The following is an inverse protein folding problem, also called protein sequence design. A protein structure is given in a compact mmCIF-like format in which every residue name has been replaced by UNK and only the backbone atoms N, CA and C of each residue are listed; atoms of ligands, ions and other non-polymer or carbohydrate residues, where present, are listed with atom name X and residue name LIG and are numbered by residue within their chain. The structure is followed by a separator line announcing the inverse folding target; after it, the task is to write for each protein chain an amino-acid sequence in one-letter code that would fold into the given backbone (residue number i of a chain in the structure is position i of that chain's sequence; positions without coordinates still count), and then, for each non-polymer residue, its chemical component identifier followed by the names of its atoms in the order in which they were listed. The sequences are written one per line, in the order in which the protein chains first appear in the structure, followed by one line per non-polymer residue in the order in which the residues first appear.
data_IF_844388683287
#
_entry.id   IF_844388683287
#
_cell.length_a   1.000
_cell.length_b   1.000
_cell.length_c   1.000
_cell.angle_alpha   90.00
_cell.angle_beta   90.00
_cell.angle_gamma   90.00
#
_symmetry.space_group_name_H-M   'P 1'
#
loop_
_entity.id
_entity.type
_entity.pdbx_description
1 polymer ?
#
# COMPACT_ATOMS: atom_id res chain seq x y z
N UNK A 1 -14.12 50.22 83.60
CA UNK A 1 -13.21 50.27 82.75
C UNK A 1 -14.26 49.32 81.13
N UNK A 2 -13.58 49.83 80.07
CA UNK A 2 -14.95 49.47 78.72
C UNK A 2 -14.46 48.31 78.17
N UNK A 3 -15.05 47.33 77.58
CA UNK A 3 -14.22 46.54 76.48
C UNK A 3 -14.79 47.38 75.20
N UNK A 4 -13.85 47.65 74.48
CA UNK A 4 -14.88 47.72 72.79
C UNK A 4 -14.02 46.46 71.84
N UNK A 5 -15.10 45.76 71.45
CA UNK A 5 -15.43 44.96 70.88
C UNK A 5 -15.14 45.35 69.23
N UNK A 6 -14.22 44.89 68.51
CA UNK A 6 -13.86 45.03 67.13
C UNK A 6 -14.87 44.17 66.12
N UNK A 7 -15.89 45.09 65.35
CA UNK A 7 -16.78 44.43 64.48
C UNK A 7 -16.17 44.14 62.91
N UNK A 8 -15.84 42.92 62.51
CA UNK A 8 -15.14 42.27 61.75
C UNK A 8 -16.45 42.83 60.10
N UNK A 9 -16.15 43.04 59.36
CA UNK A 9 -16.93 43.92 58.58
C UNK A 9 -17.06 42.60 57.54
N UNK A 10 -17.89 41.86 57.26
CA UNK A 10 -17.90 40.72 56.31
C UNK A 10 -18.45 41.67 55.00
N UNK A 11 -17.28 40.97 54.02
CA UNK A 11 -17.25 41.03 52.77
C UNK A 11 -17.81 39.99 52.06
N UNK A 12 -19.04 40.55 51.53
CA UNK A 12 -19.37 39.35 50.76
C UNK A 12 -19.28 39.03 49.00
N UNK A 13 -18.35 38.23 49.33
CA UNK A 13 -17.78 37.72 47.99
C UNK A 13 -18.93 37.43 47.08
N UNK A 14 -19.32 38.07 46.11
CA UNK A 14 -19.94 37.90 45.16
C UNK A 14 -19.44 36.53 44.27
N UNK A 15 -19.44 35.43 44.45
CA UNK A 15 -18.56 33.95 43.56
C UNK A 15 -19.66 34.25 42.27
N UNK A 16 -19.22 34.58 40.92
CA UNK A 16 -20.40 34.61 40.13
C UNK A 16 -20.60 32.81 39.40
N UNK A 17 -20.39 31.81 39.89
CA UNK A 17 -19.96 30.64 39.83
C UNK A 17 -21.56 29.82 38.83
N UNK A 18 -21.63 30.33 37.85
CA UNK A 18 -22.48 29.74 37.12
C UNK A 18 -21.87 28.60 36.28
N UNK A 19 -22.49 27.50 37.03
CA UNK A 19 -22.56 26.22 37.11
C UNK A 19 -22.70 25.57 35.35
N UNK A 20 -22.59 24.44 34.56
CA UNK A 20 -22.93 24.07 33.83
C UNK A 20 -24.66 23.22 33.55
N UNK A 21 -25.58 23.98 32.42
CA UNK A 21 -26.49 23.26 32.94
C UNK A 21 -26.72 21.81 32.20
N UNK A 22 -27.64 20.89 32.51
CA UNK A 22 -27.85 19.67 31.78
C UNK A 22 -27.51 19.28 30.97
N UNK A 23 -28.21 20.45 30.25
CA UNK A 23 -28.64 20.53 28.52
C UNK A 23 -27.36 20.86 28.20
N UNK A 24 -26.76 21.85 28.42
CA UNK A 24 -25.21 22.10 28.08
C UNK A 24 -24.78 20.94 27.53
N UNK A 25 -23.83 20.10 29.02
CA UNK A 25 -23.31 18.89 28.94
C UNK A 25 -24.03 17.69 27.88
N UNK A 26 -25.39 17.61 28.01
CA UNK A 26 -25.85 16.75 26.40
C UNK A 26 -25.44 16.80 25.33
N UNK A 27 -25.81 18.25 25.07
CA UNK A 27 -25.51 18.68 23.43
C UNK A 27 -23.87 18.45 23.45
N UNK A 28 -23.25 18.71 24.40
CA UNK A 28 -21.62 18.75 24.18
C UNK A 28 -21.13 17.16 24.17
N UNK A 29 -22.21 15.65 24.99
CA UNK A 29 -21.42 14.48 24.94
C UNK A 29 -22.28 13.79 23.26
N UNK A 30 -23.33 14.35 22.96
CA UNK A 30 -24.04 14.14 21.50
C UNK A 30 -22.96 14.77 20.47
N UNK A 31 -21.96 16.13 20.55
CA UNK A 31 -21.46 16.00 19.70
C UNK A 31 -19.95 15.31 19.66
N UNK A 32 -19.42 15.38 20.94
CA UNK A 32 -18.43 14.11 20.37
C UNK A 32 -18.90 12.86 20.40
N UNK A 33 -19.81 12.15 20.46
CA UNK A 33 -19.97 10.88 20.05
C UNK A 33 -20.06 10.65 18.78
N UNK A 34 -21.02 11.68 17.84
CA UNK A 34 -20.89 12.01 16.77
C UNK A 34 -19.51 11.96 16.19
N UNK A 35 -18.33 12.69 16.17
CA UNK A 35 -17.51 13.04 16.21
C UNK A 35 -16.18 11.76 15.78
N UNK A 36 -16.69 11.30 17.32
CA UNK A 36 -15.73 9.90 17.51
C UNK A 36 -16.36 9.01 16.29
N UNK A 37 -17.62 9.13 15.81
CA UNK A 37 -17.99 7.86 15.60
C UNK A 37 -17.57 8.15 13.83
N UNK A 38 -17.62 9.56 13.40
CA UNK A 38 -17.00 9.45 12.04
C UNK A 38 -15.61 9.45 12.06
N UNK A 39 -14.51 9.71 12.90
CA UNK A 39 -13.42 9.36 12.75
C UNK A 39 -12.93 7.74 12.47
N UNK A 40 -13.73 6.76 13.66
CA UNK A 40 -13.41 5.77 13.26
C UNK A 40 -13.49 4.96 11.65
N UNK A 41 -14.97 5.44 11.24
CA UNK A 41 -15.13 5.28 9.91
C UNK A 41 -14.34 5.78 8.49
N UNK A 42 -14.10 6.93 8.87
CA UNK A 42 -13.02 8.04 8.46
C UNK A 42 -11.36 7.61 8.11
N UNK A 43 -11.15 6.63 9.26
CA UNK A 43 -9.95 5.66 9.10
C UNK A 43 -9.92 5.12 8.64
N UNK A 44 -10.94 3.79 8.70
CA UNK A 44 -11.21 2.26 7.37
C UNK A 44 -11.89 3.09 5.97
N UNK A 45 -12.12 4.45 5.53
CA UNK A 45 -12.25 4.44 4.17
C UNK A 45 -11.04 5.07 3.85
N UNK A 46 -10.11 6.03 4.66
CA UNK A 46 -8.34 6.15 3.78
C UNK A 46 -7.98 5.10 3.68
N UNK A 47 -7.75 3.87 4.56
CA UNK A 47 -6.77 2.53 4.60
C UNK A 47 -7.40 1.69 3.55
N UNK A 48 -8.53 1.52 2.81
CA UNK A 48 -9.07 0.77 1.83
C UNK A 48 -9.53 1.66 0.67
N UNK A 49 -8.90 2.91 0.49
CA UNK A 49 -8.63 3.79 -0.57
C UNK A 49 -7.09 3.78 -0.56
N UNK A 50 -6.03 3.44 0.06
CA UNK A 50 -5.08 3.24 0.07
C UNK A 50 -4.26 1.95 -0.53
N UNK A 51 -5.39 0.88 -0.04
CA UNK A 51 -5.24 -0.12 -0.55
C UNK A 51 -5.64 -0.88 -2.02
N UNK A 52 -6.61 0.28 -2.54
CA UNK A 52 -7.19 -0.05 -3.79
C UNK A 52 -5.86 1.26 -4.43
N UNK A 53 -5.38 2.35 -4.39
CA UNK A 53 -4.46 2.91 -4.54
C UNK A 53 -3.08 2.05 -5.18
N UNK A 54 -2.65 0.96 -4.38
CA UNK A 54 -1.89 0.07 -4.26
C UNK A 54 -2.21 -1.24 -5.56
N UNK A 55 -3.44 -1.42 -5.68
CA UNK A 55 -3.73 -2.41 -6.44
C UNK A 55 -4.21 -1.75 -7.95
N UNK A 56 -4.61 -0.45 -7.86
CA UNK A 56 -4.32 0.32 -9.67
C UNK A 56 -3.23 1.19 -9.59
N UNK A 57 -1.96 1.38 -8.84
CA UNK A 57 -0.87 2.44 -9.47
C UNK A 57 0.12 1.39 -9.74
N UNK A 58 0.40 0.46 -8.55
CA UNK A 58 1.24 -0.84 -8.79
C UNK A 58 1.20 -1.69 -9.32
N UNK A 59 0.47 -2.46 -9.33
CA UNK A 59 -0.26 -3.94 -9.61
C UNK A 59 -0.94 -4.61 -11.44
N UNK A 60 -1.92 -3.16 -11.40
CA UNK A 60 -2.31 -2.84 -12.48
C UNK A 60 -1.63 -2.34 -13.66
N UNK A 61 -0.08 -1.26 -13.48
CA UNK A 61 0.63 -0.63 -14.16
C UNK A 61 1.40 -1.53 -14.60
N UNK A 62 2.47 -2.37 -13.90
CA UNK A 62 3.08 -3.61 -14.24
C UNK A 62 2.26 -4.57 -15.37
N UNK A 63 0.78 -4.98 -14.65
CA UNK A 63 0.20 -6.05 -15.90
C UNK A 63 0.33 -5.29 -17.05
N UNK A 64 -0.02 -3.91 -17.55
CA UNK A 64 -0.26 -3.12 -18.61
C UNK A 64 1.09 -3.04 -19.31
N UNK A 65 1.72 -2.51 -18.40
CA UNK A 65 3.45 -2.63 -18.82
C UNK A 65 3.76 -3.79 -19.64
N UNK A 66 3.50 -5.10 -19.26
CA UNK A 66 3.72 -6.60 -19.63
C UNK A 66 3.38 -6.55 -20.74
N UNK A 67 1.49 -6.28 -20.90
CA UNK A 67 1.13 -6.32 -21.91
C UNK A 67 1.44 -5.64 -23.24
N UNK A 68 1.82 -4.05 -22.84
CA UNK A 68 2.73 -3.40 -23.90
C UNK A 68 3.90 -3.77 -24.54
N UNK A 69 4.62 -3.85 -23.67
CA UNK A 69 5.95 -4.89 -23.62
C UNK A 69 5.79 -5.93 -25.53
N UNK A 70 5.06 -7.39 -24.74
CA UNK A 70 4.53 -8.17 -25.45
C UNK A 70 3.66 -7.57 -27.02
N UNK A 71 3.22 -6.57 -26.93
CA UNK A 71 2.21 -5.82 -28.15
C UNK A 71 3.62 -5.43 -28.87
N UNK A 72 4.55 -4.90 -28.53
CA UNK A 72 5.89 -3.80 -29.01
C UNK A 72 6.77 -5.05 -30.20
N UNK A 73 7.21 -6.24 -28.93
CA UNK A 73 7.89 -7.07 -29.48
C UNK A 73 7.83 -7.72 -29.67
N UNK A 74 6.91 -8.56 -29.33
CA UNK A 74 6.21 -9.91 -29.72
C UNK A 74 6.99 -10.92 -28.65
N UNK A 75 7.68 -10.66 -27.28
CA UNK A 75 8.75 -11.22 -26.85
C UNK A 75 8.18 -10.67 -24.91
N UNK A 76 8.35 -11.85 -24.28
CA UNK A 76 7.58 -11.63 -22.92
C UNK A 76 9.24 -10.74 -22.43
N UNK A 77 7.98 -10.38 -21.16
CA UNK A 77 9.07 -9.37 -20.37
C UNK A 77 9.58 -10.30 -19.22
N UNK A 78 11.04 -10.18 -19.12
CA UNK A 78 11.80 -10.84 -17.66
C UNK A 78 12.81 -12.19 -18.90
N UNK A 79 12.27 -12.20 -20.12
CA UNK A 79 13.23 -13.34 -20.64
C UNK A 79 14.21 -13.03 -20.98
N UNK A 80 15.46 -13.42 -20.17
CA UNK A 80 17.07 -13.60 -20.13
C UNK A 80 17.49 -14.13 -21.48
N UNK A 81 16.93 -15.01 -21.42
CA UNK A 81 17.82 -16.33 -22.46
C UNK A 81 17.20 -16.52 -23.24
N UNK A 82 15.92 -15.79 -23.96
CA UNK A 82 15.04 -16.15 -24.95
C UNK A 82 14.58 -17.77 -25.18
N UNK A 83 14.29 -18.56 -24.13
CA UNK A 83 13.74 -19.56 -23.62
C UNK A 83 12.14 -19.45 -23.78
N UNK A 84 11.64 -18.38 -23.99
CA UNK A 84 9.98 -17.81 -23.67
C UNK A 84 9.17 -17.74 -22.32
N UNK A 85 10.40 -18.40 -21.23
CA UNK A 85 10.48 -18.23 -19.83
C UNK A 85 10.56 -16.76 -19.44
N UNK A 86 9.87 -15.91 -18.01
CA UNK A 86 10.00 -15.19 -17.79
C UNK A 86 11.47 -15.55 -16.42
N UNK A 87 12.30 -15.07 -16.55
CA UNK A 87 13.88 -15.29 -15.57
C UNK A 87 14.34 -14.22 -14.56
N UNK A 88 13.61 -13.70 -14.48
CA UNK A 88 13.83 -12.43 -12.91
C UNK A 88 14.36 -13.49 -11.89
N UNK A 89 13.73 -14.89 -11.37
CA UNK A 89 14.54 -15.71 -10.60
C UNK A 89 15.48 -16.80 -11.55
N UNK A 90 16.29 -16.82 -11.64
CA UNK A 90 17.24 -17.63 -12.34
C UNK A 90 17.26 -19.19 -12.51
N UNK A 91 16.71 -19.66 -11.57
CA UNK A 91 16.23 -20.95 -11.23
C UNK A 91 14.68 -21.79 -11.12
N UNK A 92 13.87 -20.70 -11.34
CA UNK A 92 12.56 -20.98 -11.69
C UNK A 92 11.60 -21.88 -10.48
N UNK A 93 12.61 -22.59 -9.39
CA UNK A 93 11.95 -23.29 -8.96
C UNK A 93 11.96 -23.44 -7.14
N UNK A 94 13.16 -22.22 -6.54
CA UNK A 94 12.95 -22.48 -4.76
C UNK A 94 13.98 -21.02 -4.83
N UNK A 95 14.32 -20.54 -5.73
CA UNK A 95 15.30 -19.28 -5.07
C UNK A 95 14.51 -18.38 -5.43
N UNK A 96 14.56 -16.87 -4.20
CA UNK A 96 13.47 -15.75 -4.45
C UNK A 96 14.04 -15.11 -5.68
N UNK A 97 13.23 -14.47 -6.05
CA UNK A 97 13.90 -13.37 -7.65
C UNK A 97 14.96 -12.55 -6.80
N UNK A 98 15.60 -12.47 -7.78
CA UNK A 98 16.86 -11.40 -7.72
C UNK A 98 16.60 -9.53 -8.05
N UNK A 99 17.75 -8.83 -7.13
CA UNK A 99 16.90 -7.32 -7.58
C UNK A 99 17.79 -7.51 -8.70
N UNK A 100 18.85 -8.03 -9.12
CA UNK A 100 18.97 -7.86 -10.30
C UNK A 100 18.66 -8.06 -11.37
N UNK A 101 17.84 -9.54 -11.40
CA UNK A 101 16.67 -10.09 -12.55
C UNK A 101 15.88 -8.78 -12.80
N UNK A 102 14.97 -8.57 -11.27
CA UNK A 102 13.95 -7.27 -11.35
C UNK A 102 14.35 -6.25 -12.05
N UNK A 103 15.85 -5.26 -12.08
CA UNK A 103 16.90 -4.27 -12.66
C UNK A 103 16.36 -4.38 -14.17
N UNK A 104 16.32 -5.91 -14.99
CA UNK A 104 16.40 -6.12 -15.97
C UNK A 104 15.29 -6.11 -16.62
N UNK A 105 13.96 -5.94 -15.97
CA UNK A 105 12.72 -5.74 -16.74
C UNK A 105 12.51 -4.10 -16.76
N UNK A 106 13.36 -3.53 -16.17
CA UNK A 106 13.69 -2.03 -16.87
C UNK A 106 14.55 -2.19 -17.76
N UNK A 107 15.50 -2.23 -17.42
CA UNK A 107 17.06 -2.03 -18.20
C UNK A 107 17.56 -2.56 -19.20
N UNK A 108 16.84 -4.43 -19.19
CA UNK A 108 17.48 -4.84 -20.29
C UNK A 108 18.56 -5.39 -20.44
N UNK A 109 19.21 -6.08 -21.12
CA UNK A 109 20.64 -6.21 -21.55
C UNK A 109 21.33 -5.33 -21.73
N UNK A 110 21.87 -4.38 -20.90
CA UNK A 110 22.89 -3.17 -21.21
C UNK A 110 24.42 -3.93 -21.20
N UNK A 111 24.64 -5.10 -21.30
CA UNK A 111 26.16 -4.93 -21.45
C UNK A 111 26.39 -5.44 -22.81
N UNK A 112 25.29 -5.87 -24.12
CA UNK A 112 25.92 -5.69 -24.95
C UNK A 112 24.94 -4.93 -26.29
N UNK A 113 25.65 -5.00 -27.42
CA UNK A 113 24.77 -4.06 -28.27
C UNK A 113 25.26 -4.84 -29.54
N UNK A 114 23.78 -5.42 -30.39
CA UNK A 114 22.78 -5.48 -29.38
C UNK A 114 22.52 -6.33 -28.46
N UNK A 115 21.18 -5.90 -27.83
CA UNK A 115 21.02 -6.61 -26.76
C UNK A 115 20.28 -8.05 -26.73
N UNK A 116 20.60 -8.87 -25.93
CA UNK A 116 19.80 -9.76 -26.12
C UNK A 116 18.39 -10.20 -26.28
N UNK A 117 18.69 -9.40 -24.69
CA UNK A 117 16.92 -9.49 -24.71
C UNK A 117 16.63 -7.89 -23.82
N UNK A 118 15.89 -7.52 -23.93
CA UNK A 118 14.86 -5.59 -23.61
C UNK A 118 14.28 -5.80 -22.53
N UNK A 119 14.65 -4.39 -21.88
CA UNK A 119 13.43 -4.14 -20.82
C UNK A 119 12.90 -3.43 -21.19
N UNK A 120 11.70 -2.77 -20.54
CA UNK A 120 10.79 -1.40 -20.68
C UNK A 120 11.59 -0.34 -21.15
N UNK A 121 12.64 0.00 -20.48
CA UNK A 121 13.06 1.59 -21.15
C UNK A 121 13.68 1.48 -22.38
N UNK A 122 14.32 0.30 -22.54
CA UNK A 122 14.93 0.15 -24.21
C UNK A 122 14.26 0.22 -25.44
N UNK A 123 12.73 0.00 -24.87
CA UNK A 123 11.60 0.13 -25.80
C UNK A 123 10.85 1.06 -26.39
N UNK A 124 11.46 1.86 -25.01
CA UNK A 124 10.57 3.22 -25.10
C UNK A 124 9.41 2.77 -24.56
N UNK A 125 9.11 2.34 -23.33
CA UNK A 125 7.75 2.34 -22.51
C UNK A 125 7.96 2.53 -21.36
N UNK A 126 7.56 3.78 -20.65
CA UNK A 126 7.82 4.02 -19.45
C UNK A 126 7.56 3.38 -18.22
N UNK A 127 8.09 3.19 -17.22
CA UNK A 127 8.68 2.41 -15.94
C UNK A 127 7.66 2.28 -15.17
N UNK A 128 6.73 1.85 -14.55
CA UNK A 128 5.63 2.19 -13.52
C UNK A 128 6.02 2.70 -12.08
N UNK A 129 5.53 3.98 -12.30
CA UNK A 129 6.22 4.82 -11.12
C UNK A 129 5.74 4.34 -9.76
N UNK A 130 6.53 4.37 -8.87
CA UNK A 130 6.02 3.44 -7.18
C UNK A 130 6.67 5.55 -6.29
N UNK A 131 6.77 4.82 -5.23
CA UNK A 131 6.49 5.55 -3.60
C UNK A 131 8.04 4.89 -3.02
N UNK A 132 9.14 4.75 -4.24
CA UNK A 132 10.31 4.08 -3.97
C UNK A 132 11.21 4.29 -4.90
N UNK A 133 12.49 4.35 -5.06
CA UNK A 133 13.24 4.46 -6.24
C UNK A 133 13.64 3.66 -6.95
N UNK A 134 13.03 2.32 -6.73
CA UNK A 134 12.98 1.12 -7.91
C UNK A 134 11.22 0.68 -8.19
N UNK A 135 11.17 0.87 -9.32
CA UNK A 135 9.78 0.87 -10.20
C UNK A 135 8.95 -0.67 -9.92
N UNK A 136 10.05 -1.27 -9.45
CA UNK A 136 9.39 -3.01 -9.29
C UNK A 136 9.47 -2.80 -7.77
N UNK A 137 9.78 -1.80 -6.92
CA UNK A 137 9.21 -1.90 -5.08
C UNK A 137 8.39 -1.10 -5.04
N UNK A 138 7.25 -1.48 -4.06
CA UNK A 138 6.20 -0.49 -3.94
C UNK A 138 6.43 -0.81 -1.74
N UNK A 139 6.26 0.61 -1.64
CA UNK A 139 5.92 0.92 0.51
C UNK A 139 4.64 0.93 0.68
N UNK A 140 4.36 -0.07 1.73
CA UNK A 140 3.04 -0.09 2.49
C UNK A 140 2.91 -0.10 3.97
N UNK A 141 2.87 1.28 4.74
CA UNK A 141 2.37 1.24 6.35
C UNK A 141 1.64 -0.10 6.88
N UNK A 142 1.73 -0.82 7.48
CA UNK A 142 0.39 -1.52 7.66
C UNK A 142 -0.64 -1.04 8.77
N UNK A 143 -1.64 -1.23 9.30
CA UNK A 143 -2.69 -0.53 10.09
C UNK A 143 -2.17 -0.36 11.63
N UNK A 144 -0.71 -0.94 12.11
CA UNK A 144 -0.13 -0.53 12.85
C UNK A 144 1.30 0.31 13.03
N UNK A 145 1.47 0.61 11.85
CA UNK A 145 2.12 1.85 11.10
C UNK A 145 3.78 1.04 10.78
N UNK A 146 3.84 -0.17 10.71
CA UNK A 146 4.93 -1.00 10.57
C UNK A 146 5.08 -0.94 8.91
N UNK A 147 6.03 -0.78 8.62
CA UNK A 147 6.57 -0.33 6.97
C UNK A 147 6.94 -1.98 6.29
N UNK A 148 6.12 -2.16 5.43
CA UNK A 148 6.32 -3.29 4.13
C UNK A 148 6.92 -2.76 3.29
N UNK A 149 7.53 -3.38 2.45
CA UNK A 149 8.27 -3.45 1.30
C UNK A 149 7.64 -4.68 -0.09
N UNK A 150 6.78 -4.27 -0.62
CA UNK A 150 6.53 -5.75 -1.57
C UNK A 150 7.34 -5.17 -3.10
N UNK A 151 7.87 -6.35 -3.71
CA UNK A 151 8.28 -6.41 -4.61
C UNK A 151 7.09 -7.35 -5.74
N UNK A 152 7.73 -6.86 -7.04
CA UNK A 152 7.26 -7.61 -8.08
C UNK A 152 8.30 -8.65 -8.58
N UNK A 153 7.99 -9.79 -9.48
CA UNK A 153 9.24 -10.22 -10.24
C UNK A 153 7.96 -10.93 -11.53
N UNK A 154 8.83 -11.01 -12.60
CA UNK A 154 7.71 -12.00 -13.78
C UNK A 154 8.98 -13.46 -13.77
N UNK A 155 8.49 -14.30 -13.69
CA UNK A 155 9.10 -16.05 -13.06
C UNK A 155 7.95 -16.93 -13.98
N UNK A 156 8.57 -18.29 -14.28
CA UNK A 156 7.92 -19.29 -14.60
C UNK A 156 7.81 -20.46 -13.84
N UNK A 157 6.51 -20.58 -13.94
CA UNK A 157 5.97 -22.54 -13.12
C UNK A 157 6.60 -23.33 -14.23
N UNK A 158 7.59 -24.35 -13.87
CA UNK A 158 7.93 -25.23 -15.21
C UNK A 158 7.36 -26.58 -14.86
N UNK A 159 6.23 -26.50 -13.96
CA UNK A 159 5.32 -27.64 -13.58
C UNK A 159 4.40 -27.29 -14.21
N UNK A 160 3.56 -26.52 -14.38
CA UNK A 160 2.43 -26.14 -15.29
C UNK A 160 2.96 -25.35 -16.54
N UNK A 161 3.76 -25.22 -16.77
CA UNK A 161 4.51 -24.33 -17.88
C UNK A 161 3.65 -22.66 -18.59
N UNK A 162 3.38 -22.14 -17.53
CA UNK A 162 3.16 -20.90 -17.51
C UNK A 162 3.81 -20.04 -16.82
N UNK A 163 4.34 -18.23 -17.21
CA UNK A 163 4.21 -17.12 -16.98
C UNK A 163 3.64 -16.70 -16.06
N UNK A 164 4.14 -16.18 -14.65
CA UNK A 164 3.39 -15.39 -13.97
C UNK A 164 4.07 -14.26 -13.29
N UNK A 165 3.45 -13.24 -12.86
CA UNK A 165 3.47 -12.39 -11.79
C UNK A 165 3.45 -12.57 -10.89
N UNK A 166 5.15 -12.66 -9.94
CA UNK A 166 4.72 -13.06 -8.51
C UNK A 166 5.02 -11.48 -8.21
N UNK A 167 4.30 -11.41 -6.73
CA UNK A 167 4.02 -10.33 -5.85
C UNK A 167 4.88 -11.25 -4.38
N UNK A 168 5.64 -10.44 -3.70
CA UNK A 168 6.39 -10.74 -2.76
C UNK A 168 6.39 -10.16 -1.70
N UNK A 169 6.07 -10.42 -0.72
CA UNK A 169 6.30 -9.63 0.81
C UNK A 169 4.94 -8.74 0.82
N UNK A 170 3.89 -9.47 0.92
CA UNK A 170 2.80 -8.61 0.94
C UNK A 170 1.93 -9.00 2.30
N UNK A 171 2.27 -7.79 3.01
CA UNK A 171 1.06 -8.11 4.43
C UNK A 171 -0.47 -8.91 4.57
N UNK A 172 -0.53 -9.57 5.53
CA UNK A 172 -1.87 -10.04 5.36
C UNK A 172 -3.14 -9.53 4.89
N UNK A 173 -3.16 -8.56 5.69
CA UNK A 173 -3.90 -7.21 5.69
C UNK A 173 -4.48 -6.92 3.86
N UNK A 174 -3.34 -6.52 3.28
CA UNK A 174 -3.20 -6.39 2.08
C UNK A 174 -3.46 -7.22 1.42
N UNK A 175 -3.30 -8.83 1.70
CA UNK A 175 -3.60 -9.88 0.80
C UNK A 175 -5.23 -9.86 1.09
N UNK A 176 -5.79 -9.86 1.98
CA UNK A 176 -7.19 -9.97 2.03
C UNK A 176 -7.74 -8.84 1.59
N UNK A 177 -7.70 -7.25 1.70
CA UNK A 177 -7.88 -6.58 0.96
C UNK A 177 -8.10 -6.71 -0.52
N UNK A 178 -6.70 -7.29 -1.36
CA UNK A 178 -6.67 -7.38 -2.47
C UNK A 178 -7.59 -8.49 -3.21
N UNK A 179 -7.50 -9.28 -2.52
CA UNK A 179 -8.73 -10.41 -2.51
C UNK A 179 -9.87 -10.03 -3.03
N UNK A 180 -10.11 -9.39 -2.40
CA UNK A 180 -11.82 -8.68 -2.32
C UNK A 180 -11.90 -7.70 -2.79
N UNK A 181 -10.67 -7.00 -3.21
CA UNK A 181 -10.89 -6.35 -4.50
C UNK A 181 -10.99 -7.00 -6.19
N UNK A 182 -11.11 -8.33 -5.75
CA UNK A 182 -10.29 -9.03 -7.20
C UNK A 182 -11.96 -9.72 -7.25
N UNK A 183 -11.93 -10.46 -6.72
CA UNK A 183 -13.66 -11.18 -6.92
C UNK A 183 -14.67 -10.70 -5.70
N UNK A 184 -14.24 -9.93 -4.77
CA UNK A 184 -15.72 -9.54 -4.25
C UNK A 184 -15.69 -10.42 -2.64
N UNK A 185 -15.03 -11.71 -2.29
CA UNK A 185 -14.98 -12.47 -1.76
C UNK A 185 -13.68 -12.14 -0.46
N UNK A 186 -13.42 -12.89 0.58
CA UNK A 186 -12.44 -12.36 1.38
C UNK A 186 -11.31 -13.98 1.80
N UNK A 187 -11.61 -14.79 1.17
CA UNK A 187 -11.19 -15.90 0.94
C UNK A 187 -9.28 -16.20 -0.13
N UNK A 188 -8.71 -16.97 0.87
CA UNK A 188 -7.04 -17.52 -0.03
C UNK A 188 -7.80 -18.80 -0.92
N UNK A 189 -9.05 -19.19 -1.57
CA UNK A 189 -9.45 -19.73 -2.33
C UNK A 189 -9.65 -20.17 -3.80
N UNK A 190 -10.33 -18.99 -4.26
CA UNK A 190 -10.50 -18.21 -5.11
C UNK A 190 -10.21 -17.13 -5.96
N UNK A 191 -9.40 -17.09 -7.09
CA UNK A 191 -8.83 -15.96 -7.40
C UNK A 191 -8.51 -16.28 -8.77
N UNK A 192 -8.26 -15.49 -10.27
CA UNK A 192 -7.74 -15.67 -11.00
C UNK A 192 -6.42 -15.94 -11.25
#
# INVERSE_FOLDING_TARGET
MMKTSGKKTDQFVLTNDKGFTLIEMAIVLIIIGIIIGAIVKGKDIIRSGEQKKIYSVFLNTWRTSYLNFYDRTGKILGDTNNDRHADTNPLHRNDPPSDNGREKLVSGDTARQPPRFYGLAQIGLETPKTNTDKPWKYRYSDSTGKGHEMSIAFDFDPRSKYNYMRISNIPNELCIAMDTMIDGEADGTKGD
#
